data_IF_367643792371
#
_entry.id   IF_367643792371
#
_cell.length_a   1.000
_cell.length_b   1.000
_cell.length_c   1.000
_cell.angle_alpha   90.00
_cell.angle_beta   90.00
_cell.angle_gamma   90.00
#
_symmetry.space_group_name_H-M   'P 1'
#
loop_
_entity.id
_entity.type
_entity.pdbx_description
1 polymer ?
#
# COMPACT_ATOMS: atom_id res chain seq x y z
N UNK A 1 -6.57 21.30 10.33
CA UNK A 1 -6.46 21.90 9.50
C UNK A 1 -7.48 22.73 9.71
N UNK A 2 -7.23 24.00 9.69
CA UNK A 2 -7.97 24.85 10.27
C UNK A 2 -8.83 25.95 8.88
N UNK A 3 -10.06 25.74 8.59
CA UNK A 3 -10.74 26.68 7.41
C UNK A 3 -10.14 28.42 7.42
N UNK A 4 -9.89 28.77 8.24
CA UNK A 4 -8.97 30.35 8.50
C UNK A 4 -7.95 30.29 8.05
N UNK A 5 -6.97 28.80 7.51
CA UNK A 5 -5.74 29.78 7.09
C UNK A 5 -5.37 29.21 5.56
N UNK A 6 -6.58 28.64 4.93
CA UNK A 6 -6.31 28.88 3.51
C UNK A 6 -5.59 26.98 2.86
N UNK A 7 -5.30 26.48 4.31
CA UNK A 7 -4.19 24.87 4.17
C UNK A 7 -5.32 24.23 3.87
N UNK A 8 -6.21 24.04 3.30
CA UNK A 8 -8.09 23.02 3.43
C UNK A 8 -8.24 22.58 2.01
N UNK A 9 -7.47 21.07 1.66
CA UNK A 9 -7.70 20.88 0.36
C UNK A 9 -8.51 18.91 0.19
N UNK A 10 -9.96 19.26 -0.66
CA UNK A 10 -10.69 18.40 -0.54
C UNK A 10 -10.14 17.22 -1.58
N UNK A 11 -10.05 15.87 -0.82
CA UNK A 11 -9.88 14.83 -1.66
C UNK A 11 -10.08 14.91 -3.33
N UNK A 12 -11.19 15.51 -4.04
CA UNK A 12 -11.63 15.97 -4.95
C UNK A 12 -10.85 17.30 -5.82
N UNK A 13 -10.20 18.07 -4.83
CA UNK A 13 -9.06 18.97 -5.42
C UNK A 13 -7.78 18.24 -5.41
N UNK A 14 -7.34 17.25 -4.60
CA UNK A 14 -5.91 16.99 -4.78
C UNK A 14 -6.28 15.97 -5.82
N UNK A 15 -7.37 15.07 -6.86
CA UNK A 15 -7.58 14.43 -7.59
C UNK A 15 -7.56 15.23 -8.57
N UNK A 16 -7.43 16.70 -9.10
CA UNK A 16 -6.87 17.20 -10.31
C UNK A 16 -5.32 17.00 -10.33
N UNK A 17 -4.86 16.62 -10.07
CA UNK A 17 -3.29 16.65 -10.16
C UNK A 17 -2.68 15.84 -9.81
N UNK A 18 -3.18 14.20 -8.87
CA UNK A 18 -2.53 13.01 -8.22
C UNK A 18 -3.99 12.17 -8.81
N UNK A 19 -3.81 10.99 -9.09
CA UNK A 19 -4.98 9.79 -9.06
C UNK A 19 -5.28 9.26 -7.40
N UNK A 20 -6.52 8.94 -7.75
CA UNK A 20 -6.83 8.74 -6.66
C UNK A 20 -6.58 7.03 -5.79
N UNK A 21 -5.99 6.59 -6.61
CA UNK A 21 -4.92 5.26 -6.20
C UNK A 21 -3.49 5.73 -5.75
N UNK A 22 -3.07 6.78 -6.14
CA UNK A 22 -1.80 7.34 -5.15
C UNK A 22 -2.40 7.61 -4.12
N UNK A 23 -3.55 8.61 -3.97
CA UNK A 23 -4.13 8.83 -3.01
C UNK A 23 -4.43 8.22 -1.62
N UNK A 24 -5.22 7.38 -1.84
CA UNK A 24 -5.53 5.90 -0.88
C UNK A 24 -4.17 5.62 -0.75
N UNK A 25 -3.16 5.15 -1.42
CA UNK A 25 -1.65 4.95 -1.40
C UNK A 25 -1.17 5.57 -0.18
N UNK A 26 -1.13 6.30 -0.06
CA UNK A 26 -0.62 7.54 0.78
C UNK A 26 -1.60 7.06 2.06
N UNK A 27 -3.19 7.79 2.21
CA UNK A 27 -3.66 7.48 3.06
C UNK A 27 -3.35 6.22 3.80
N UNK A 28 -3.31 5.33 3.25
CA UNK A 28 -2.66 3.79 3.76
C UNK A 28 -1.63 3.67 4.57
N UNK A 29 -0.50 4.43 4.31
CA UNK A 29 0.96 4.53 4.44
C UNK A 29 0.74 5.18 5.99
N UNK A 30 0.08 6.01 6.67
CA UNK A 30 -0.32 6.72 7.28
C UNK A 30 -1.19 5.95 8.51
N UNK A 31 -0.82 5.93 9.41
CA UNK A 31 -1.39 5.55 10.68
C UNK A 31 -2.75 6.36 10.91
N UNK A 32 -3.92 5.60 10.92
CA UNK A 32 -4.81 6.01 11.01
C UNK A 32 -5.65 7.01 12.26
N UNK A 33 -4.90 6.73 13.37
CA UNK A 33 -5.34 7.09 14.77
C UNK A 33 -4.80 8.72 14.53
N UNK A 34 -3.77 8.73 13.67
CA UNK A 34 -2.61 10.01 13.96
C UNK A 34 -3.25 11.39 12.85
N UNK A 35 -2.71 11.98 13.30
CA UNK A 35 -3.00 13.61 12.49
C UNK A 35 -2.62 13.05 10.90
N UNK A 36 -2.47 13.03 9.97
CA UNK A 36 -1.92 12.63 8.56
C UNK A 36 -1.62 14.02 8.24
N UNK A 37 0.12 14.18 8.26
CA UNK A 37 0.97 15.54 7.59
C UNK A 37 0.63 15.52 6.31
N UNK A 38 0.38 16.20 5.11
CA UNK A 38 -0.24 16.16 3.87
C UNK A 38 1.14 17.20 3.26
N UNK A 39 1.68 16.52 2.38
CA UNK A 39 1.82 17.74 1.17
C UNK A 39 2.05 17.13 -0.33
N UNK A 40 2.47 17.68 -1.21
CA UNK A 40 2.51 17.30 -2.63
C UNK A 40 3.62 16.80 -2.54
N UNK A 41 4.71 17.02 -1.94
CA UNK A 41 6.24 15.82 -2.09
C UNK A 41 5.40 14.38 -1.33
N UNK A 42 4.75 14.81 -0.36
CA UNK A 42 4.23 13.45 0.32
C UNK A 42 4.15 12.33 -0.60
N UNK A 43 2.45 12.98 -1.42
CA UNK A 43 1.90 12.86 -2.64
C UNK A 43 2.87 12.06 -3.69
N UNK A 44 3.87 12.27 -4.05
CA UNK A 44 4.47 12.25 -4.90
C UNK A 44 5.78 10.98 -4.67
N UNK A 45 6.05 11.32 -3.54
CA UNK A 45 6.90 10.13 -2.64
C UNK A 45 6.03 8.81 -3.02
N UNK A 46 4.91 9.07 -2.27
CA UNK A 46 3.55 7.83 -2.31
C UNK A 46 3.16 7.49 -3.57
N UNK A 47 3.18 8.45 -4.76
CA UNK A 47 2.99 8.23 -6.12
C UNK A 47 4.43 6.91 -6.45
N UNK A 48 5.59 7.15 -6.73
CA UNK A 48 6.79 7.08 -6.51
C UNK A 48 6.88 5.46 -6.07
N UNK A 49 6.05 5.45 -4.91
CA UNK A 49 5.99 3.72 -3.96
C UNK A 49 5.51 3.20 -4.61
N UNK A 50 4.17 3.59 -5.61
CA UNK A 50 3.29 3.15 -6.08
C UNK A 50 3.82 2.10 -7.20
N UNK A 51 4.37 3.31 -8.32
CA UNK A 51 5.35 3.10 -9.49
C UNK A 51 5.97 1.56 -9.13
N UNK A 52 7.11 1.54 -8.10
CA UNK A 52 7.87 0.19 -8.22
C UNK A 52 6.93 -1.13 -7.33
N UNK A 53 6.02 -0.62 -6.44
CA UNK A 53 4.87 -2.10 -6.90
C UNK A 53 4.86 -2.02 -8.47
N UNK A 54 4.25 -1.44 -8.81
CA UNK A 54 3.71 -1.55 -10.92
C UNK A 54 4.71 -2.88 -11.21
N UNK A 55 5.89 -2.02 -11.15
CA UNK A 55 7.16 -2.26 -11.94
C UNK A 55 7.39 -3.37 -11.11
N UNK A 56 7.20 -3.44 -10.01
CA UNK A 56 7.88 -5.10 -9.74
C UNK A 56 6.85 -6.12 -10.25
N UNK A 57 5.36 -6.41 -10.03
CA UNK A 57 4.41 -7.23 -10.93
C UNK A 57 4.26 -7.28 -11.80
N UNK A 58 5.10 -5.77 -13.25
CA UNK A 58 5.31 -5.75 -14.79
C UNK A 58 6.97 -7.11 -14.98
N UNK A 59 7.54 -7.06 -13.97
CA UNK A 59 8.71 -7.14 -14.12
C UNK A 59 8.91 -9.08 -13.59
N UNK A 60 7.72 -9.81 -13.05
CA UNK A 60 7.10 -10.25 -12.10
C UNK A 60 6.30 -11.71 -13.29
N UNK A 61 5.56 -11.06 -14.06
CA UNK A 61 4.94 -11.31 -14.92
C UNK A 61 5.93 -11.37 -16.25
N UNK A 62 6.58 -10.52 -16.62
CA UNK A 62 7.80 -10.84 -18.09
C UNK A 62 8.42 -12.18 -17.16
N UNK A 63 9.19 -12.23 -16.30
CA UNK A 63 9.62 -13.64 -16.15
C UNK A 63 8.94 -15.00 -15.98
N UNK A 64 7.55 -14.69 -15.55
CA UNK A 64 6.76 -15.63 -15.29
C UNK A 64 6.79 -16.22 -16.70
N UNK A 65 6.86 -16.03 -17.67
CA UNK A 65 6.41 -16.73 -19.09
C UNK A 65 7.20 -16.29 -19.84
N UNK A 66 8.54 -16.19 -19.58
CA UNK A 66 9.68 -16.51 -20.00
C UNK A 66 10.48 -17.53 -19.36
N UNK A 67 9.83 -18.16 -17.98
CA UNK A 67 10.53 -18.74 -17.41
C UNK A 67 11.25 -20.42 -17.99
N UNK A 68 11.63 -21.15 -17.79
CA UNK A 68 12.01 -22.54 -17.85
C UNK A 68 11.52 -23.27 -16.73
N UNK A 69 10.00 -23.76 -17.44
CA UNK A 69 9.83 -24.95 -16.32
C UNK A 69 10.57 -26.58 -15.79
N UNK A 70 11.50 -25.82 -15.12
CA UNK A 70 12.39 -27.48 -14.41
C UNK A 70 12.20 -27.26 -13.17
N UNK A 71 12.91 -28.38 -12.64
CA UNK A 71 12.78 -29.04 -11.07
C UNK A 71 13.43 -28.06 -10.63
N UNK A 72 12.72 -27.40 -9.55
CA UNK A 72 13.48 -26.23 -8.31
C UNK A 72 14.39 -27.31 -7.55
N UNK A 73 15.49 -26.38 -7.74
CA UNK A 73 17.05 -26.15 -6.66
C UNK A 73 16.43 -26.34 -5.43
N UNK A 74 17.67 -26.95 -4.86
CA UNK A 74 17.15 -26.85 -2.85
C UNK A 74 17.17 -25.39 -2.67
N UNK A 75 18.29 -24.50 -3.46
CA UNK A 75 17.62 -23.01 -2.74
C UNK A 75 16.59 -22.34 -3.34
N UNK A 76 16.17 -22.91 -4.23
CA UNK A 76 14.74 -22.36 -4.76
C UNK A 76 13.61 -22.57 -3.64
N UNK A 77 13.93 -23.97 -3.32
CA UNK A 77 12.78 -24.36 -2.60
C UNK A 77 12.93 -23.67 -0.86
N UNK A 78 14.23 -23.68 -0.74
CA UNK A 78 14.87 -22.80 0.57
C UNK A 78 13.78 -21.04 0.57
N UNK A 79 13.52 -20.70 -0.60
CA UNK A 79 13.23 -19.23 -0.93
C UNK A 79 11.82 -19.39 -0.74
N UNK A 80 10.95 -20.62 -1.61
CA UNK A 80 9.57 -20.74 -1.47
C UNK A 80 8.97 -21.06 -0.36
N UNK A 81 9.63 -21.76 0.72
CA UNK A 81 9.37 -21.81 2.18
C UNK A 81 9.45 -20.50 2.96
N UNK A 82 11.33 -19.28 2.60
CA UNK A 82 10.77 -17.97 3.18
C UNK A 82 9.71 -17.39 2.63
N UNK A 83 9.35 -17.31 1.53
CA UNK A 83 8.22 -16.50 0.68
C UNK A 83 6.83 -16.58 1.30
N UNK A 84 6.28 -18.02 1.73
CA UNK A 84 4.95 -18.86 2.67
C UNK A 84 5.26 -18.38 4.12
N UNK A 85 6.52 -18.33 4.87
CA UNK A 85 6.29 -17.66 5.88
C UNK A 85 6.20 -15.95 6.18
N UNK A 86 6.66 -15.31 4.91
CA UNK A 86 6.71 -13.86 5.21
C UNK A 86 4.96 -13.68 4.78
N UNK A 87 4.73 -14.16 3.22
CA UNK A 87 2.96 -14.30 3.32
C UNK A 87 1.72 -14.35 4.58
N UNK A 88 2.50 -15.43 5.40
CA UNK A 88 1.61 -15.50 6.88
C UNK A 88 2.15 -14.15 7.46
N UNK A 89 3.07 -14.29 7.54
CA UNK A 89 3.15 -12.33 9.06
C UNK A 89 2.38 -11.75 8.18
N UNK A 90 2.43 -11.33 6.57
CA UNK A 90 1.42 -10.15 6.07
C UNK A 90 0.32 -10.36 6.64
N UNK A 91 -0.04 -11.79 6.08
CA UNK A 91 -1.92 -11.95 6.92
C UNK A 91 -2.27 -11.84 7.94
N UNK A 92 -1.13 -12.17 9.18
CA UNK A 92 -1.39 -11.62 10.16
C UNK A 92 -1.63 -10.74 10.49
N UNK A 93 -0.32 -9.61 10.43
CA UNK A 93 -0.48 -8.37 10.68
C UNK A 93 -1.41 -7.56 9.91
N UNK A 94 -2.03 -7.97 8.82
CA UNK A 94 -3.54 -7.63 7.57
C UNK A 94 -4.30 -7.95 9.00
N UNK A 95 -4.87 -9.15 9.49
CA UNK A 95 -5.93 -9.81 10.05
C UNK A 95 -5.96 -8.40 11.48
N UNK A 96 -4.66 -8.52 12.29
CA UNK A 96 -4.62 -7.74 13.31
C UNK A 96 -4.95 -6.15 12.98
N UNK A 97 -4.65 -5.65 11.73
CA UNK A 97 -4.49 -4.44 11.81
C UNK A 97 -6.21 -4.17 11.29
N UNK A 98 -6.95 -5.02 10.94
CA UNK A 98 -8.56 -5.32 10.52
C UNK A 98 -8.99 -4.75 11.81
N UNK A 99 -9.07 -5.79 12.66
CA UNK A 99 -9.31 -6.45 13.81
C UNK A 99 -9.72 -4.36 14.71
N UNK A 100 -8.68 -4.01 14.53
CA UNK A 100 -8.13 -2.50 15.10
C UNK A 100 -8.81 -1.29 14.32
N UNK A 101 -8.89 -1.20 13.37
CA UNK A 101 -9.90 -0.82 12.27
C UNK A 101 -11.15 -0.93 12.08
N UNK A 102 -11.94 -1.48 12.25
CA UNK A 102 -13.17 -2.55 12.10
C UNK A 102 -14.11 -2.34 13.13
N UNK A 103 -13.61 -2.19 14.47
CA UNK A 103 -13.74 -1.89 15.79
C UNK A 103 -14.31 -0.40 15.94
N UNK A 104 -13.43 0.42 14.85
CA UNK A 104 -14.06 2.07 14.88
C UNK A 104 -14.55 2.43 13.80
N UNK A 105 -14.20 1.64 12.26
CA UNK A 105 -15.20 2.15 11.44
C UNK A 105 -16.63 1.68 11.61
N UNK A 106 -17.04 0.57 12.19
CA UNK A 106 -18.05 0.21 13.22
C UNK A 106 -18.80 1.10 14.18
N UNK A 107 -17.97 2.31 14.69
CA UNK A 107 -18.20 3.56 15.35
C UNK A 107 -18.61 4.98 14.68
N UNK A 108 -18.30 4.90 13.35
CA UNK A 108 -18.37 6.06 12.44
C UNK A 108 -19.73 6.24 11.58
N UNK A 109 -20.30 4.50 11.47
CA UNK A 109 -21.69 4.78 10.46
C UNK A 109 -22.84 4.31 11.04
N UNK A 110 -22.79 4.44 12.64
CA UNK A 110 -23.61 4.27 13.15
C UNK A 110 -23.42 6.03 14.24
#
# INVERSE_FOLDING_TARGET
MAKSKGNFFTVRDIAKTFDYEVIRFFMLSAHYRSPINFSAELLEQAKNGLERIYNCIDNLEYLKEHAQVDKMTESERELEKRLLEIKAKFIEAWMTISIRQMLLLRFLIL
#
